data_IF_213864177900
#
_entry.id   IF_213864177900
#
_cell.length_a   1.000
_cell.length_b   1.000
_cell.length_c   1.000
_cell.angle_alpha   90.00
_cell.angle_beta   90.00
_cell.angle_gamma   90.00
#
_symmetry.space_group_name_H-M   'P 1'
#
loop_
_entity.id
_entity.type
_entity.pdbx_description
1 polymer ?
#
# COMPACT_ATOMS: atom_id res chain seq x y z
N UNK A 1 -6.20 12.95 -59.72
CA UNK A 1 -7.33 13.58 -59.04
C UNK A 1 -7.55 12.77 -58.21
N UNK A 2 -6.75 12.81 -57.15
CA UNK A 2 -6.40 12.36 -55.67
C UNK A 2 -7.98 12.10 -55.00
N UNK A 3 -8.54 11.50 -54.67
CA UNK A 3 -9.18 11.53 -53.77
C UNK A 3 -8.79 11.94 -52.55
N UNK A 4 -9.18 13.03 -51.98
CA UNK A 4 -9.05 13.28 -50.74
C UNK A 4 -10.32 12.85 -49.78
N UNK A 5 -9.90 11.64 -49.40
CA UNK A 5 -11.66 11.02 -48.50
C UNK A 5 -10.98 11.81 -47.34
N UNK A 6 -11.88 12.59 -46.43
CA UNK A 6 -12.05 13.07 -45.32
C UNK A 6 -12.41 11.87 -44.56
N UNK A 7 -11.82 11.41 -43.93
CA UNK A 7 -12.33 10.53 -42.58
C UNK A 7 -12.98 11.56 -41.64
N UNK A 8 -13.75 11.48 -41.46
CA UNK A 8 -14.53 11.73 -40.72
C UNK A 8 -14.06 11.18 -38.88
N UNK A 9 -13.70 12.42 -38.12
CA UNK A 9 -13.15 11.59 -36.50
C UNK A 9 -13.99 10.32 -36.11
N UNK A 10 -13.74 9.80 -35.90
CA UNK A 10 -15.01 8.57 -35.05
C UNK A 10 -15.22 9.62 -33.57
N UNK A 11 -16.32 9.97 -33.53
CA UNK A 11 -16.75 10.24 -32.02
C UNK A 11 -16.88 9.52 -31.11
N UNK A 12 -16.63 9.33 -29.50
CA UNK A 12 -17.07 8.60 -28.64
C UNK A 12 -18.42 8.72 -28.64
N UNK A 13 -19.34 8.05 -27.84
CA UNK A 13 -20.94 8.55 -26.98
C UNK A 13 -21.06 9.60 -27.16
N UNK A 14 -19.99 10.67 -26.39
CA UNK A 14 -20.80 11.68 -25.54
C UNK A 14 -19.78 13.17 -26.14
N UNK A 15 -19.39 13.14 -27.97
CA UNK A 15 -19.04 14.06 -28.29
C UNK A 15 -17.47 14.25 -28.15
N UNK A 16 -16.69 13.35 -27.76
CA UNK A 16 -15.26 13.55 -27.51
C UNK A 16 -14.59 12.97 -28.78
N UNK A 17 -13.36 13.70 -29.46
CA UNK A 17 -13.17 12.79 -30.52
C UNK A 17 -12.02 11.87 -30.11
N UNK A 18 -12.10 10.56 -30.70
CA UNK A 18 -11.21 10.10 -30.66
C UNK A 18 -9.66 10.01 -31.36
N UNK A 19 -9.12 10.35 -30.61
CA UNK A 19 -7.66 10.34 -31.79
C UNK A 19 -7.34 9.21 -32.10
N UNK A 20 -7.63 9.24 -33.62
CA UNK A 20 -7.17 8.17 -34.78
C UNK A 20 -5.46 8.14 -34.27
N UNK A 21 -5.01 6.45 -33.64
CA UNK A 21 -3.80 6.51 -33.18
C UNK A 21 -2.84 6.58 -34.24
N UNK A 22 -2.39 7.81 -34.98
CA UNK A 22 -1.37 7.41 -36.14
C UNK A 22 -0.45 9.02 -36.06
N UNK A 23 0.06 9.33 -35.16
CA UNK A 23 0.70 10.59 -35.15
C UNK A 23 0.64 11.46 -33.89
N UNK A 24 1.33 11.56 -33.04
CA UNK A 24 1.12 11.97 -31.53
C UNK A 24 0.16 13.81 -32.02
N UNK A 25 -0.60 13.97 -32.03
CA UNK A 25 -1.49 15.24 -32.24
C UNK A 25 -0.36 16.13 -31.66
N UNK A 26 -0.07 17.48 -32.31
CA UNK A 26 0.30 18.72 -31.70
C UNK A 26 -0.60 19.19 -31.08
N UNK A 27 -0.51 20.71 -30.42
CA UNK A 27 -1.40 21.53 -29.12
C UNK A 27 -2.25 20.75 -28.24
N UNK A 28 -3.28 19.54 -29.34
CA UNK A 28 -4.47 19.21 -28.87
C UNK A 28 -4.32 17.93 -27.46
N UNK A 29 -3.09 17.89 -27.18
CA UNK A 29 -2.75 17.47 -25.78
C UNK A 29 -2.76 17.86 -24.19
N UNK A 30 -3.70 18.84 -24.69
CA UNK A 30 -3.39 20.14 -23.34
C UNK A 30 -4.31 19.46 -22.25
N UNK A 31 -3.60 19.50 -20.46
CA UNK A 31 -4.33 18.99 -20.06
C UNK A 31 -5.32 19.83 -19.51
N UNK A 32 -7.01 19.35 -19.99
CA UNK A 32 -7.94 20.40 -19.68
C UNK A 32 -8.45 20.11 -18.55
N UNK A 33 -9.35 20.72 -18.14
CA UNK A 33 -10.17 20.21 -16.83
C UNK A 33 -10.82 18.93 -17.09
N UNK A 34 -11.51 18.69 -18.40
CA UNK A 34 -12.05 17.81 -18.64
C UNK A 34 -11.78 16.51 -18.69
N UNK A 35 -10.20 16.82 -18.91
CA UNK A 35 -9.25 15.68 -18.85
C UNK A 35 -9.26 15.10 -17.57
N UNK A 36 -8.57 15.93 -16.55
CA UNK A 36 -8.72 16.09 -15.13
C UNK A 36 -10.24 15.32 -14.45
N UNK A 37 -11.36 16.13 -15.05
CA UNK A 37 -12.21 14.87 -14.15
C UNK A 37 -12.68 13.65 -14.78
N UNK A 38 -12.31 13.41 -15.72
CA UNK A 38 -12.49 12.05 -16.70
C UNK A 38 -10.84 11.22 -15.41
N UNK A 39 -9.85 11.94 -15.57
CA UNK A 39 -9.06 11.40 -14.55
C UNK A 39 -9.57 10.30 -13.32
N UNK A 40 -10.70 11.72 -12.67
CA UNK A 40 -10.71 11.60 -11.24
C UNK A 40 -11.69 10.80 -11.23
N UNK A 41 -13.09 10.33 -12.12
CA UNK A 41 -13.90 9.41 -12.09
C UNK A 41 -13.26 8.32 -12.13
N UNK A 42 -12.49 7.90 -13.18
CA UNK A 42 -11.95 6.21 -13.59
C UNK A 42 -11.04 6.04 -12.24
N UNK A 43 -10.32 6.82 -11.00
CA UNK A 43 -9.31 7.07 -9.89
C UNK A 43 -10.55 6.59 -9.13
N UNK A 44 -11.77 7.42 -8.43
CA UNK A 44 -12.60 7.02 -7.53
C UNK A 44 -13.64 5.55 -7.72
N UNK A 45 -13.92 5.27 -9.19
CA UNK A 45 -14.26 3.65 -9.42
C UNK A 45 -13.00 2.32 -9.39
N UNK A 46 -11.92 2.75 -9.02
CA UNK A 46 -10.62 2.04 -8.83
C UNK A 46 -9.61 1.53 -9.75
N UNK A 47 -10.28 2.17 -11.17
CA UNK A 47 -9.26 1.47 -12.30
C UNK A 47 -7.85 2.04 -12.36
N UNK A 48 -7.36 1.19 -12.73
CA UNK A 48 -5.59 1.44 -13.14
C UNK A 48 -5.30 1.92 -14.26
N UNK A 49 -4.55 3.15 -13.77
CA UNK A 49 -4.11 4.55 -14.56
C UNK A 49 -3.82 4.03 -16.47
N UNK A 50 -3.65 2.98 -16.82
CA UNK A 50 -3.36 2.02 -17.81
C UNK A 50 -4.77 2.07 -18.57
N UNK A 51 -5.68 1.52 -17.94
CA UNK A 51 -7.31 2.08 -18.01
C UNK A 51 -7.97 2.87 -18.12
N UNK A 52 -7.52 4.03 -17.68
CA UNK A 52 -7.53 4.98 -18.00
C UNK A 52 -7.44 5.89 -19.02
N UNK A 53 -5.99 6.02 -19.52
CA UNK A 53 -5.03 6.61 -19.66
C UNK A 53 -5.52 5.88 -21.57
N UNK A 54 -5.94 4.77 -21.74
CA UNK A 54 -6.45 3.94 -23.17
C UNK A 54 -7.99 4.69 -23.34
N UNK A 55 -8.43 4.79 -22.28
CA UNK A 55 -10.10 5.19 -22.44
C UNK A 55 -9.95 6.47 -23.44
N UNK A 56 -8.92 7.66 -22.84
CA UNK A 56 -8.81 8.62 -22.99
C UNK A 56 -7.61 9.13 -24.35
N UNK A 57 -7.85 8.10 -25.06
CA UNK A 57 -6.57 7.75 -26.15
C UNK A 57 -5.35 8.24 -25.98
N UNK A 58 -5.17 8.03 -24.35
CA UNK A 58 -3.55 8.47 -24.24
C UNK A 58 -2.64 7.09 -24.02
N UNK A 59 -1.18 7.35 -23.85
CA UNK A 59 -0.42 6.84 -24.15
C UNK A 59 -0.02 6.67 -22.06
N UNK A 60 0.03 5.58 -21.14
CA UNK A 60 -0.01 5.34 -20.05
C UNK A 60 1.54 6.71 -19.28
N UNK A 61 2.19 6.73 -19.99
CA UNK A 61 3.65 7.44 -19.62
C UNK A 61 3.37 9.19 -19.61
N UNK A 62 1.97 9.64 -20.12
CA UNK A 62 1.51 10.92 -20.50
C UNK A 62 1.47 11.38 -19.05
N UNK A 63 0.22 10.76 -18.22
CA UNK A 63 -0.37 10.93 -16.83
C UNK A 63 0.82 11.02 -16.40
N UNK A 64 1.82 9.98 -16.22
CA UNK A 64 3.31 9.41 -15.13
C UNK A 64 3.74 11.26 -15.53
N UNK A 65 3.88 11.30 -16.56
CA UNK A 65 4.77 12.81 -16.76
C UNK A 65 4.02 13.75 -16.27
N UNK A 66 2.71 14.07 -16.60
CA UNK A 66 1.90 15.26 -15.92
C UNK A 66 2.18 15.51 -14.54
N UNK A 67 1.88 14.19 -14.11
CA UNK A 67 2.28 13.67 -12.44
C UNK A 67 3.37 14.17 -11.79
N UNK A 68 4.44 13.95 -12.91
CA UNK A 68 6.09 13.90 -12.31
C UNK A 68 6.76 15.28 -12.63
N UNK A 69 5.43 16.41 -13.23
CA UNK A 69 5.69 17.84 -13.74
C UNK A 69 5.24 18.34 -12.31
N UNK A 70 3.68 18.35 -12.03
CA UNK A 70 3.23 18.89 -10.73
C UNK A 70 3.75 18.54 -9.29
N UNK A 71 4.29 17.34 -9.27
CA UNK A 71 5.35 17.08 -8.19
C UNK A 71 6.47 18.27 -8.34
N UNK A 72 6.96 18.60 -9.00
CA UNK A 72 8.16 19.55 -9.25
C UNK A 72 7.62 20.90 -8.61
N UNK A 73 6.64 21.53 -9.52
CA UNK A 73 5.61 22.57 -9.59
C UNK A 73 5.70 22.59 -8.14
N UNK A 74 4.92 21.70 -7.08
CA UNK A 74 4.32 21.23 -5.97
C UNK A 74 5.77 22.16 -4.95
N UNK A 75 6.51 21.47 -5.34
CA UNK A 75 8.04 21.37 -4.51
C UNK A 75 8.15 23.37 -4.87
N UNK A 76 8.68 23.58 -5.92
CA UNK A 76 8.95 24.78 -6.52
C UNK A 76 8.06 26.07 -5.85
N UNK A 77 6.87 25.51 -5.34
CA UNK A 77 5.60 26.41 -4.26
C UNK A 77 5.18 27.04 -5.30
N UNK A 78 4.78 26.51 -6.72
CA UNK A 78 3.71 26.91 -7.25
C UNK A 78 1.97 26.21 -7.39
N UNK A 79 1.07 27.18 -7.16
CA UNK A 79 -0.06 26.76 -6.70
C UNK A 79 -1.28 26.49 -7.79
N UNK A 80 -1.17 27.94 -8.75
CA UNK A 80 -1.69 28.37 -9.42
C UNK A 80 -1.40 27.38 -11.69
N UNK A 81 -1.64 26.27 -11.28
CA UNK A 81 -1.34 25.37 -12.59
C UNK A 81 -2.42 24.37 -12.02
N UNK A 82 -2.92 23.96 -13.58
CA UNK A 82 -3.85 22.56 -14.06
C UNK A 82 -2.72 21.50 -13.79
N UNK A 83 -1.46 21.39 -13.21
CA UNK A 83 -0.89 20.22 -12.92
C UNK A 83 -1.18 19.73 -11.72
N UNK A 84 -0.55 21.00 -10.74
CA UNK A 84 -1.56 21.25 -9.54
C UNK A 84 -2.59 20.41 -8.85
N UNK A 85 -3.59 21.06 -10.27
CA UNK A 85 -5.26 20.50 -9.66
C UNK A 85 -5.15 19.07 -9.71
N UNK A 86 -4.30 18.93 -10.95
CA UNK A 86 -4.73 17.20 -11.34
C UNK A 86 -3.69 16.19 -10.19
N UNK A 87 -2.50 16.59 -9.76
CA UNK A 87 -2.22 16.29 -8.45
C UNK A 87 -3.11 16.28 -7.60
N UNK A 88 -4.02 17.20 -6.98
CA UNK A 88 -4.56 17.25 -5.71
C UNK A 88 -5.91 16.18 -6.42
N UNK A 89 -6.47 16.26 -7.49
CA UNK A 89 -7.65 15.50 -7.76
C UNK A 89 -7.19 13.92 -7.65
N UNK A 90 -5.85 13.72 -8.27
CA UNK A 90 -5.04 12.18 -8.45
C UNK A 90 -5.07 11.56 -6.64
N UNK A 91 -4.83 12.54 -5.86
CA UNK A 91 -4.57 12.37 -4.60
C UNK A 91 -5.96 11.69 -3.57
N UNK A 92 -6.61 12.51 -4.08
CA UNK A 92 -8.36 12.46 -3.36
C UNK A 92 -8.95 11.73 -3.54
N UNK A 93 -8.89 11.55 -5.36
CA UNK A 93 -9.91 9.96 -5.71
C UNK A 93 -9.20 9.06 -5.89
N UNK A 94 -8.08 9.11 -5.75
CA UNK A 94 -7.42 7.73 -5.37
C UNK A 94 -7.57 7.25 -3.64
N UNK A 95 -7.60 8.35 -2.84
CA UNK A 95 -7.54 7.69 -1.67
C UNK A 95 -8.82 7.69 -1.24
N UNK A 96 -9.98 7.94 -2.18
CA UNK A 96 -11.52 7.21 -2.42
C UNK A 96 -11.57 6.02 -2.66
N UNK A 97 -11.27 6.42 -4.08
CA UNK A 97 -11.22 4.88 -4.87
C UNK A 97 -10.33 3.77 -4.19
N UNK A 98 -9.63 3.42 -3.20
CA UNK A 98 -9.07 2.76 -2.31
C UNK A 98 -9.88 2.38 -1.07
N UNK A 99 -10.44 3.71 -0.73
CA UNK A 99 -11.75 3.18 0.30
C UNK A 99 -13.15 2.33 -0.14
N UNK A 100 -13.36 2.36 -1.26
CA UNK A 100 -14.36 2.11 -2.06
C UNK A 100 -14.19 0.51 -2.18
N UNK A 101 -12.72 0.43 -2.68
CA UNK A 101 -12.30 -1.10 -2.53
C UNK A 101 -12.08 -1.81 -1.38
N UNK A 102 -12.20 -1.23 -0.72
CA UNK A 102 -11.33 -1.92 0.75
C UNK A 102 -13.27 -1.93 1.68
N UNK A 103 -14.16 -1.18 1.23
CA UNK A 103 -15.16 -1.37 1.43
C UNK A 103 -16.25 -2.64 0.75
N UNK A 104 -15.55 -3.17 -0.21
CA UNK A 104 -15.99 -3.97 -1.46
C UNK A 104 -15.49 -5.08 -0.80
N UNK A 105 -14.37 -5.71 -0.31
CA UNK A 105 -13.49 -6.29 -0.15
C UNK A 105 -14.30 -6.65 1.26
N UNK A 106 -14.37 -5.73 2.57
CA UNK A 106 -14.96 -6.10 3.89
C UNK A 106 -16.17 -6.80 3.01
N UNK A 107 -17.27 -6.55 2.41
CA UNK A 107 -18.47 -6.89 2.33
C UNK A 107 -18.19 -8.36 1.77
N UNK A 108 -17.34 -8.54 0.99
CA UNK A 108 -17.05 -9.74 -0.12
C UNK A 108 -16.89 -10.97 1.58
N UNK A 109 -15.89 -10.40 2.27
CA UNK A 109 -15.69 -11.09 3.06
C UNK A 109 -15.98 -11.56 4.63
N UNK A 110 -17.07 -11.09 4.76
CA UNK A 110 -18.59 -11.17 5.67
C UNK A 110 -19.27 -12.32 4.69
N UNK A 111 -19.18 -12.67 3.41
CA UNK A 111 -20.02 -13.61 2.67
C UNK A 111 -18.84 -15.00 2.52
N UNK A 112 -17.71 -14.39 1.93
CA UNK A 112 -16.86 -15.43 1.28
C UNK A 112 -15.50 -14.70 1.16
N UNK A 113 -14.90 -15.46 2.40
CA UNK A 113 -13.15 -14.97 2.40
C UNK A 113 -12.40 -15.30 1.23
N UNK A 114 -12.69 -15.97 0.36
CA UNK A 114 -12.16 -16.69 -0.58
C UNK A 114 -12.30 -15.57 -2.00
N UNK A 115 -13.48 -15.16 -1.95
CA UNK A 115 -13.67 -14.11 -3.38
C UNK A 115 -12.95 -12.29 -2.06
N UNK A 116 -13.02 -11.98 -0.99
CA UNK A 116 -12.08 -10.71 -0.87
C UNK A 116 -10.57 -11.15 -1.08
N UNK A 117 -10.24 -12.58 -0.56
CA UNK A 117 -8.82 -12.99 -1.32
C UNK A 117 -8.45 -12.66 -2.79
N UNK A 118 -9.69 -13.47 -3.03
CA UNK A 118 -9.45 -13.33 -4.92
C UNK A 118 -9.04 -11.75 -5.77
N UNK A 119 -10.11 -10.74 -4.88
CA UNK A 119 -10.34 -8.92 -5.08
C UNK A 119 -8.85 -8.67 -4.96
N UNK A 120 -7.99 -9.10 -3.67
CA UNK A 120 -7.02 -8.52 -3.55
C UNK A 120 -5.76 -9.05 -4.02
N UNK A 121 -5.79 -10.16 -4.98
CA UNK A 121 -4.47 -10.80 -5.71
C UNK A 121 -4.35 -10.12 -7.13
N UNK A 122 -6.15 -10.03 -7.44
CA UNK A 122 -5.88 -9.13 -9.29
C UNK A 122 -5.52 -7.44 -8.51
N UNK A 123 -6.03 -6.79 -7.56
CA UNK A 123 -6.18 -5.31 -7.62
C UNK A 123 -4.37 -4.75 -6.98
N UNK A 124 -3.98 -5.69 -6.40
CA UNK A 124 -2.84 -5.19 -5.57
C UNK A 124 -1.79 -6.88 -5.21
N UNK A 125 -2.02 -7.17 -6.69
CA UNK A 125 -0.96 -8.76 -7.05
C UNK A 125 0.82 -8.55 -6.57
N UNK A 126 0.88 -7.47 -6.61
CA UNK A 126 2.51 -7.12 -6.10
C UNK A 126 2.92 -7.32 -4.77
N UNK A 127 1.79 -7.29 -3.86
CA UNK A 127 1.36 -7.49 -2.36
C UNK A 127 0.78 -8.83 -2.11
N UNK A 128 -0.67 -9.19 -2.55
CA UNK A 128 -1.17 -10.13 -2.05
C UNK A 128 -0.90 -11.19 -3.53
N UNK A 129 -0.29 -11.22 -4.35
CA UNK A 129 -0.33 -11.74 -5.40
C UNK A 129 0.52 -13.18 -4.96
N UNK A 130 0.20 -14.65 -5.40
CA UNK A 130 0.87 -15.98 -4.47
C UNK A 130 2.55 -15.39 -4.78
N UNK A 131 3.23 -15.00 -5.83
CA UNK A 131 4.38 -14.77 -5.74
C UNK A 131 5.00 -13.68 -4.96
N UNK A 132 4.24 -12.91 -4.50
CA UNK A 132 4.24 -11.75 -3.62
C UNK A 132 5.03 -12.64 -1.95
N UNK A 133 3.84 -13.55 -2.01
CA UNK A 133 3.59 -14.33 -0.43
C UNK A 133 4.65 -15.21 -0.28
N UNK A 134 5.29 -15.90 -1.47
CA UNK A 134 6.07 -16.80 -1.44
C UNK A 134 7.70 -15.96 -0.92
N UNK A 135 7.56 -14.75 -1.75
CA UNK A 135 8.53 -13.89 -1.16
C UNK A 135 8.76 -13.35 0.84
N UNK A 136 7.45 -13.09 0.38
CA UNK A 136 7.34 -12.37 2.07
C UNK A 136 7.57 -14.31 3.13
N UNK A 137 6.96 -14.86 2.72
CA UNK A 137 7.06 -16.19 3.80
C UNK A 137 8.76 -16.59 3.83
N UNK A 138 9.25 -16.23 3.00
CA UNK A 138 11.02 -16.61 3.17
C UNK A 138 11.78 -15.49 4.12
N UNK A 139 10.85 -13.97 4.03
CA UNK A 139 11.70 -13.05 4.78
C UNK A 139 11.06 -13.26 6.44
N UNK A 140 10.15 -13.91 6.13
CA UNK A 140 9.67 -14.19 7.71
C UNK A 140 9.95 -15.34 8.59
N UNK A 141 10.26 -16.11 7.40
CA UNK A 141 11.44 -17.96 8.28
C UNK A 141 12.87 -17.20 8.11
N UNK A 142 13.17 -16.00 7.74
CA UNK A 142 14.59 -15.55 7.90
C UNK A 142 14.65 -14.59 9.20
N UNK A 143 13.61 -13.70 10.16
CA UNK A 143 13.53 -13.37 10.36
C UNK A 143 12.92 -14.12 12.07
N UNK A 144 12.32 -15.30 11.65
CA UNK A 144 11.64 -16.36 12.69
C UNK A 144 12.78 -17.09 13.04
N UNK A 145 13.86 -17.42 12.41
CA UNK A 145 15.27 -18.01 12.51
C UNK A 145 16.67 -17.48 13.41
N UNK A 146 15.78 -16.44 13.41
CA UNK A 146 17.50 -15.37 13.84
C UNK A 146 17.10 -15.07 15.46
N UNK A 147 15.66 -13.97 15.67
CA UNK A 147 15.15 -13.64 16.99
C UNK A 147 14.58 -14.72 17.91
N UNK A 148 14.31 -16.27 17.29
CA UNK A 148 13.57 -17.23 18.13
C UNK A 148 14.63 -17.77 19.30
N UNK A 149 16.17 -18.14 18.78
CA UNK A 149 17.24 -18.38 19.35
C UNK A 149 17.80 -17.69 20.63
N UNK A 150 17.47 -16.62 20.31
CA UNK A 150 18.54 -15.42 20.72
C UNK A 150 17.24 -15.07 21.80
N UNK A 151 15.70 -15.02 21.66
CA UNK A 151 14.89 -14.90 22.92
C UNK A 151 14.69 -16.02 23.49
N UNK A 152 14.85 -17.77 23.21
CA UNK A 152 14.86 -18.38 24.18
C UNK A 152 16.38 -18.50 24.67
N UNK A 153 17.63 -18.10 24.40
CA UNK A 153 18.87 -18.34 24.90
C UNK A 153 18.67 -16.84 26.42
N UNK A 154 18.07 -15.71 26.22
CA UNK A 154 18.02 -14.75 27.17
C UNK A 154 16.55 -15.51 28.24
N UNK A 155 15.63 -15.81 27.62
CA UNK A 155 14.39 -16.61 28.72
C UNK A 155 15.30 -17.51 29.78
N UNK A 156 16.41 -18.80 28.96
CA UNK A 156 17.05 -19.42 29.79
C UNK A 156 17.95 -18.52 30.72
N UNK A 157 18.53 -17.75 30.21
CA UNK A 157 19.45 -16.89 31.13
C UNK A 157 18.73 -16.54 32.37
N UNK A 158 17.64 -15.90 32.31
CA UNK A 158 16.77 -14.98 32.90
C UNK A 158 16.04 -16.15 34.32
N UNK A 159 16.21 -17.43 33.56
CA UNK A 159 15.09 -18.21 34.85
C UNK A 159 16.86 -18.50 35.52
N UNK A 160 17.39 -18.88 35.02
CA UNK A 160 18.92 -19.15 35.65
C UNK A 160 19.65 -18.28 36.90
N UNK A 161 19.03 -16.88 36.33
CA UNK A 161 19.23 -15.93 37.58
C UNK A 161 18.39 -15.88 38.59
N UNK A 162 16.73 -16.66 38.38
CA UNK A 162 15.59 -16.12 39.62
C UNK A 162 15.75 -17.20 40.04
N UNK A 163 16.53 -18.58 39.53
CA UNK A 163 16.74 -19.84 40.43
C UNK A 163 17.37 -19.57 41.50
N UNK A 164 19.06 -19.07 40.88
CA UNK A 164 20.24 -18.57 41.83
C UNK A 164 19.81 -17.43 43.26
N UNK A 165 18.92 -16.92 42.65
CA UNK A 165 18.10 -15.66 43.62
C UNK A 165 17.38 -16.29 44.47
N UNK A 166 16.00 -17.02 44.15
CA UNK A 166 15.62 -17.83 44.58
C UNK A 166 16.36 -19.10 45.70
N UNK A 167 17.36 -19.01 45.41
CA UNK A 167 18.18 -20.10 46.48
C UNK A 167 19.09 -19.50 47.74
N UNK A 168 19.27 -18.63 46.84
CA UNK A 168 19.77 -17.38 48.18
C UNK A 168 18.78 -16.65 49.06
N UNK A 169 17.94 -16.88 48.57
CA UNK A 169 16.65 -15.97 49.40
C UNK A 169 16.31 -17.52 50.89
N UNK A 170 16.42 -18.50 50.25
CA UNK A 170 15.81 -19.63 50.70
C UNK A 170 17.05 -20.21 51.87
N UNK A 171 18.20 -19.95 51.27
CA UNK A 171 19.64 -19.96 52.19
C UNK A 171 19.92 -19.46 53.67
N UNK A 172 19.23 -17.84 53.21
CA UNK A 172 18.99 -17.11 54.43
C UNK A 172 17.88 -16.83 55.30
N UNK A 173 16.90 -17.30 54.77
CA UNK A 173 15.66 -17.87 55.63
C UNK A 173 16.07 -18.88 56.63
N UNK A 174 16.48 -20.03 56.02
CA UNK A 174 17.42 -21.16 56.95
C UNK A 174 18.16 -20.74 57.83
N UNK A 175 19.26 -19.70 57.53
CA UNK A 175 19.99 -19.24 58.68
C UNK A 175 18.99 -17.98 59.50
N UNK A 176 18.53 -17.78 59.01
CA UNK A 176 17.84 -16.50 60.29
C UNK A 176 16.89 -17.38 61.01
N UNK A 177 16.26 -18.84 60.68
CA UNK A 177 15.77 -19.39 61.80
C UNK A 177 16.41 -20.03 62.41
N UNK A 178 17.73 -20.75 62.11
CA UNK A 178 18.46 -21.15 63.32
C UNK A 178 18.93 -19.65 64.18
N UNK A 179 19.22 -18.96 63.44
CA UNK A 179 19.34 -17.83 65.12
C UNK A 179 18.36 -17.49 65.96
N UNK A 180 17.13 -17.90 65.58
CA UNK A 180 15.59 -17.45 66.46
C UNK A 180 15.80 -18.88 67.60
N UNK A 181 16.28 -20.15 66.74
CA UNK A 181 16.10 -21.19 68.01
C UNK A 181 17.07 -21.51 68.92
N UNK A 182 18.09 -20.76 68.51
CA UNK A 182 19.72 -20.38 69.55
C UNK A 182 19.23 -19.67 70.71
N UNK A 183 18.71 -18.51 70.37
CA UNK A 183 18.21 -17.81 71.71
C UNK A 183 17.36 -18.08 72.02
N UNK A 184 16.00 -18.74 71.67
CA UNK A 184 15.40 -19.34 72.36
C UNK A 184 15.34 -20.81 73.78
N UNK A 185 16.58 -21.33 73.50
CA UNK A 185 17.32 -22.31 73.94
C UNK A 185 17.99 -21.62 75.38
N UNK A 186 18.28 -20.58 75.68
CA UNK A 186 18.90 -19.75 76.36
C UNK A 186 18.67 -18.84 77.78
N UNK A 187 16.94 -18.58 77.57
CA UNK A 187 16.53 -18.10 78.63
C UNK A 187 15.48 -19.12 79.07
#
# INVERSE_FOLDING_TARGET
MTDTTTRRPRLLPDGVPMVDGGRDPGPATALTPAVIEAIELGLEEGLPMTVISQSLGFRPTRITAWLSKARRQDRDGITDSPYIDLLNVYQAARARGLANLHNTIRRASNKDWKAAAWILERVAGETYGKEALERNAYDQEALEGTDSEQLRQLSDEALAELEDKLHTQTKMLEEASAVVDVEASDG
#
